data_IF_471176323276
#
_entry.id   IF_471176323276
#
_cell.length_a   1.000
_cell.length_b   1.000
_cell.length_c   1.000
_cell.angle_alpha   90.00
_cell.angle_beta   90.00
_cell.angle_gamma   90.00
#
_symmetry.space_group_name_H-M   'P 1'
#
loop_
_entity.id
_entity.type
_entity.pdbx_description
1 polymer ?
#
# COMPACT_ATOMS: atom_id res chain seq x y z
N UNK A 1 -0.76 -0.55 22.23
CA UNK A 1 -0.30 -0.03 21.42
C UNK A 1 -0.42 -0.04 19.73
N UNK A 2 -0.73 0.99 19.17
CA UNK A 2 -0.86 1.04 17.74
C UNK A 2 -0.13 0.77 16.45
N UNK A 3 -0.52 -0.23 15.67
CA UNK A 3 0.79 -0.57 14.40
C UNK A 3 0.19 0.72 13.52
N UNK A 4 1.35 0.99 12.88
CA UNK A 4 1.07 2.19 12.18
C UNK A 4 1.42 1.79 10.20
N UNK A 5 2.61 0.08 10.22
CA UNK A 5 2.23 -0.39 9.06
C UNK A 5 2.86 -0.96 9.50
N UNK A 6 2.84 -2.50 8.57
CA UNK A 6 3.58 -3.76 8.67
C UNK A 6 3.80 -4.31 7.32
N UNK A 7 4.73 -5.79 7.24
CA UNK A 7 4.73 -6.50 6.25
C UNK A 7 5.09 -8.20 6.87
N UNK A 8 4.85 -9.16 5.99
CA UNK A 8 5.34 -10.40 6.00
C UNK A 8 6.63 -10.70 5.57
N UNK A 9 7.21 -11.57 6.08
CA UNK A 9 8.41 -11.85 6.04
C UNK A 9 8.55 -13.30 5.73
N UNK A 10 9.62 -14.12 4.93
CA UNK A 10 8.90 -15.40 4.93
C UNK A 10 8.35 -16.15 4.23
N UNK A 11 7.59 -15.47 3.23
CA UNK A 11 6.29 -16.51 3.09
C UNK A 11 5.43 -16.21 4.29
N UNK A 12 5.19 -15.57 5.43
CA UNK A 12 4.42 -15.24 6.09
C UNK A 12 4.68 -15.79 7.92
N UNK A 13 5.78 -16.08 7.44
CA UNK A 13 6.69 -17.13 9.16
C UNK A 13 6.78 -16.13 10.01
N UNK A 14 7.13 -14.82 9.07
CA UNK A 14 7.17 -13.66 10.21
C UNK A 14 6.79 -12.20 10.12
N UNK A 15 5.91 -11.82 10.83
CA UNK A 15 5.70 -10.66 10.59
C UNK A 15 6.25 -8.89 11.32
N UNK A 16 6.83 -8.12 10.65
CA UNK A 16 7.48 -7.17 11.41
C UNK A 16 6.44 -5.74 10.90
N UNK A 17 6.38 -5.39 12.22
CA UNK A 17 5.64 -4.41 12.25
C UNK A 17 6.19 -2.65 12.57
N UNK A 18 5.42 -1.94 12.97
CA UNK A 18 6.20 -0.58 13.37
C UNK A 18 4.58 0.45 14.28
N UNK A 19 5.45 0.75 15.37
CA UNK A 19 4.43 1.74 16.67
C UNK A 19 5.26 2.29 16.59
N UNK A 20 4.51 3.51 17.40
CA UNK A 20 4.64 4.61 17.58
C UNK A 20 6.43 4.78 18.58
N UNK A 21 6.59 3.51 18.81
CA UNK A 21 7.53 3.25 20.01
C UNK A 21 8.69 2.50 19.42
N UNK A 22 8.83 1.75 17.67
CA UNK A 22 9.61 1.02 17.74
C UNK A 22 9.31 0.00 16.09
N UNK A 23 10.42 -0.32 15.57
CA UNK A 23 9.67 -1.52 14.76
C UNK A 23 10.00 -2.87 15.51
N UNK A 24 9.37 -3.73 15.17
CA UNK A 24 9.14 -5.14 16.19
C UNK A 24 8.69 -6.52 15.18
N UNK A 25 9.47 -7.61 15.62
CA UNK A 25 9.24 -8.79 14.86
C UNK A 25 8.36 -9.92 15.45
N UNK A 26 7.77 -10.28 15.06
CA UNK A 26 7.21 -11.44 15.49
C UNK A 26 6.77 -12.73 14.83
N UNK A 27 7.33 -14.16 15.23
CA UNK A 27 6.79 -14.99 14.59
C UNK A 27 5.82 -15.84 14.72
N UNK A 28 5.51 -16.68 13.74
CA UNK A 28 4.18 -17.30 12.83
C UNK A 28 3.81 -18.50 14.31
N UNK A 29 3.58 -19.09 15.18
CA UNK A 29 3.29 -20.00 15.86
C UNK A 29 2.04 -20.73 15.31
N UNK A 30 0.71 -20.60 14.52
CA UNK A 30 0.30 -21.24 13.70
C UNK A 30 -0.28 -20.66 12.94
N UNK A 31 -1.28 -20.86 11.89
CA UNK A 31 -1.84 -19.98 10.98
C UNK A 31 -3.18 -18.34 11.24
N UNK A 32 -3.24 -18.49 12.67
CA UNK A 32 -3.94 -17.51 13.31
C UNK A 32 -3.10 -16.62 13.80
N UNK A 33 -1.87 -16.97 14.98
CA UNK A 33 -1.51 -16.63 15.81
C UNK A 33 -0.01 -16.21 15.70
N UNK A 34 0.46 -15.29 15.79
CA UNK A 34 2.00 -14.64 16.21
C UNK A 34 2.87 -14.64 17.62
N UNK A 35 3.49 -14.89 17.78
CA UNK A 35 4.27 -15.20 19.09
C UNK A 35 4.36 -13.39 19.71
N UNK A 36 4.65 -12.92 20.97
CA UNK A 36 4.30 -11.97 21.72
C UNK A 36 6.08 -11.14 20.85
N UNK A 37 5.45 -9.75 20.52
CA UNK A 37 6.25 -9.49 19.55
C UNK A 37 7.99 -8.71 20.47
N UNK A 38 8.42 -9.08 19.49
CA UNK A 38 10.48 -8.31 20.19
C UNK A 38 10.72 -7.63 19.29
N UNK A 39 11.03 -6.12 19.81
CA UNK A 39 11.30 -4.91 19.09
C UNK A 39 12.88 -5.05 18.90
N UNK A 40 12.69 -4.97 17.68
CA UNK A 40 14.14 -4.61 16.83
C UNK A 40 14.75 -3.53 17.09
N UNK A 41 14.26 -2.48 16.00
CA UNK A 41 14.74 -1.15 16.22
C UNK A 41 14.08 -0.43 17.25
N UNK A 42 14.27 0.74 17.48
CA UNK A 42 14.20 1.53 18.52
C UNK A 42 14.27 3.06 17.16
N UNK A 43 13.18 2.79 16.55
CA UNK A 43 13.24 3.82 15.79
C UNK A 43 11.79 4.47 15.77
N UNK A 44 11.84 5.69 16.35
CA UNK A 44 10.31 5.98 16.22
C UNK A 44 9.62 6.85 15.67
N UNK A 45 8.34 7.10 15.84
CA UNK A 45 7.17 7.57 14.92
C UNK A 45 7.35 6.94 13.51
N UNK A 46 7.46 5.54 12.85
CA UNK A 46 7.70 5.21 11.97
C UNK A 46 6.54 4.76 11.14
N UNK A 47 6.40 5.57 9.86
CA UNK A 47 5.22 5.53 9.01
C UNK A 47 5.21 4.68 7.92
N UNK A 48 6.04 4.50 7.35
CA UNK A 48 6.18 3.50 6.02
C UNK A 48 7.37 2.63 6.46
N UNK A 49 7.17 1.49 6.18
CA UNK A 49 8.33 0.09 6.13
C UNK A 49 8.05 -0.92 5.15
N UNK A 50 9.22 -0.90 4.37
CA UNK A 50 9.25 -1.70 3.11
C UNK A 50 10.43 -2.65 3.42
N UNK A 51 10.07 -4.12 2.90
CA UNK A 51 11.08 -5.14 2.68
C UNK A 51 11.30 -5.66 1.78
N UNK A 52 12.93 -5.98 1.11
CA UNK A 52 13.00 -6.06 -0.30
C UNK A 52 13.82 -7.11 0.67
N UNK A 53 13.09 -8.34 0.26
CA UNK A 53 13.73 -9.59 0.45
C UNK A 53 14.84 -10.02 -0.05
N UNK A 54 14.64 -10.44 -1.53
CA UNK A 54 15.68 -10.64 -2.75
C UNK A 54 17.04 -9.92 -2.71
N UNK A 55 16.91 -8.23 -2.49
CA UNK A 55 18.09 -7.35 -2.23
C UNK A 55 18.47 -7.43 -0.77
N UNK A 56 17.80 -8.06 -0.06
CA UNK A 56 18.22 -8.15 1.47
C UNK A 56 18.61 -6.72 2.55
N UNK A 57 17.43 -5.85 2.24
CA UNK A 57 17.17 -4.64 2.85
C UNK A 57 15.67 -4.78 3.52
N UNK A 58 16.17 -3.74 4.08
CA UNK A 58 14.51 -2.58 5.02
C UNK A 58 14.84 -1.32 4.68
N UNK A 59 13.97 -0.95 4.60
CA UNK A 59 13.46 0.35 4.10
C UNK A 59 12.53 1.25 5.25
N UNK A 60 12.91 1.79 6.11
CA UNK A 60 11.68 2.73 7.00
C UNK A 60 11.78 3.99 6.72
N UNK A 61 10.72 4.76 6.78
CA UNK A 61 10.26 6.15 6.95
C UNK A 61 10.14 6.33 8.43
N UNK A 62 10.86 7.00 8.59
CA UNK A 62 10.46 7.30 10.46
C UNK A 62 11.23 8.90 10.59
N UNK A 63 10.04 9.34 11.25
CA UNK A 63 10.08 11.42 11.37
C UNK A 63 10.44 12.09 10.32
N UNK A 64 10.13 11.84 9.19
CA UNK A 64 10.05 12.36 7.91
C UNK A 64 11.94 11.58 7.05
N UNK A 65 12.78 11.05 7.91
CA UNK A 65 13.75 10.89 7.18
C UNK A 65 13.42 9.04 7.03
N UNK A 66 13.85 8.84 5.78
CA UNK A 66 14.37 7.48 5.31
C UNK A 66 15.76 6.98 5.76
N UNK A 67 15.61 5.48 6.39
CA UNK A 67 16.40 4.86 6.86
C UNK A 67 16.39 3.79 6.00
N UNK A 68 17.87 2.95 5.73
CA UNK A 68 18.08 1.98 5.00
C UNK A 68 18.73 1.03 6.05
N UNK A 69 18.36 -0.57 6.22
CA UNK A 69 19.22 -1.44 6.85
C UNK A 69 18.64 -2.53 6.37
N UNK A 70 20.39 -3.32 6.52
CA UNK A 70 20.49 -4.69 5.98
C UNK A 70 19.34 -5.42 6.94
N UNK A 71 18.77 -6.55 6.17
CA UNK A 71 17.41 -7.11 6.12
C UNK A 71 18.11 -7.95 7.68
N UNK A 72 19.13 -8.38 7.42
CA UNK A 72 19.59 -9.33 8.65
C UNK A 72 19.81 -8.21 10.07
N UNK A 73 19.99 -7.12 9.94
CA UNK A 73 19.75 -6.38 11.07
C UNK A 73 18.34 -6.35 11.98
N UNK A 74 17.56 -6.68 10.98
CA UNK A 74 15.97 -6.59 11.93
C UNK A 74 15.69 -7.97 12.31
N UNK A 75 16.50 -9.32 11.72
CA UNK A 75 16.36 -10.92 11.69
C UNK A 75 17.59 -11.22 13.08
N UNK A 76 18.41 -10.27 13.37
CA UNK A 76 19.53 -11.02 14.32
C UNK A 76 19.37 -10.38 15.30
N UNK A 77 19.54 -10.81 16.78
CA UNK A 77 19.70 -10.64 18.02
C UNK A 77 21.02 -10.39 18.50
N UNK A 78 21.45 -9.50 19.50
CA UNK A 78 22.91 -9.28 20.29
C UNK A 78 23.95 -8.80 19.79
N UNK A 79 24.89 -8.71 20.29
CA UNK A 79 26.21 -7.64 19.88
C UNK A 79 26.34 -7.27 18.42
N UNK A 80 26.44 -8.47 17.82
CA UNK A 80 26.68 -8.58 16.31
C UNK A 80 25.54 -6.96 15.29
N UNK A 81 24.17 -7.69 16.17
CA UNK A 81 23.06 -6.80 15.42
C UNK A 81 23.37 -5.33 15.78
N UNK A 82 23.97 -4.83 16.67
CA UNK A 82 23.69 -3.25 16.89
C UNK A 82 23.97 -2.56 15.95
N UNK A 83 25.31 -2.88 15.09
CA UNK A 83 26.20 -1.98 14.34
C UNK A 83 24.84 -1.93 12.72
N UNK A 84 24.51 -3.22 12.22
CA UNK A 84 23.62 -3.52 11.86
C UNK A 84 22.25 -2.86 12.01
N UNK A 85 21.60 -2.97 13.15
CA UNK A 85 20.32 -1.66 13.69
C UNK A 85 20.54 -0.53 13.60
N UNK A 86 21.84 0.10 13.18
CA UNK A 86 22.41 1.40 13.20
C UNK A 86 20.90 2.28 11.81
N UNK A 87 21.46 0.92 10.94
CA UNK A 87 20.97 1.87 9.19
C UNK A 87 21.78 2.75 8.84
N UNK A 88 21.51 3.14 7.78
CA UNK A 88 22.05 4.28 6.80
C UNK A 88 20.95 5.57 6.54
N UNK A 89 21.19 6.48 6.91
CA UNK A 89 20.43 8.11 6.54
C UNK A 89 20.58 7.43 5.05
N UNK A 90 19.22 7.57 4.46
CA UNK A 90 19.13 7.69 2.79
C UNK A 90 18.67 9.50 2.25
N UNK A 91 17.76 9.77 2.93
CA UNK A 91 17.37 11.45 2.79
C UNK A 91 16.38 11.84 3.49
N UNK A 92 15.69 12.94 3.57
CA UNK A 92 14.55 13.48 4.31
C UNK A 92 13.17 13.52 3.09
N UNK A 93 12.52 12.88 3.70
CA UNK A 93 11.28 12.50 2.61
C UNK A 93 9.93 12.66 3.39
N UNK A 94 8.77 13.03 2.56
CA UNK A 94 7.46 12.36 3.63
C UNK A 94 6.45 11.34 2.81
N UNK A 95 6.77 11.58 1.82
CA UNK A 95 6.20 9.88 1.40
C UNK A 95 7.73 8.93 0.47
N UNK A 96 7.37 7.48 0.77
CA UNK A 96 7.99 6.53 -0.12
C UNK A 96 6.54 5.78 -1.04
N UNK A 97 7.56 5.35 -2.25
CA UNK A 97 6.72 4.10 -2.71
C UNK A 97 8.18 3.82 -3.62
N UNK A 98 7.54 2.59 -4.02
CA UNK A 98 8.58 1.57 -5.14
C UNK A 98 7.66 0.93 -5.82
N UNK A 99 8.26 1.19 -6.81
CA UNK A 99 7.50 0.20 -8.19
C UNK A 99 8.63 0.23 -9.43
N UNK A 100 7.53 -0.78 -10.42
CA UNK A 100 8.75 -1.37 -11.36
C UNK A 100 8.72 -0.62 -12.55
N UNK A 101 9.70 -0.16 -13.53
CA UNK A 101 9.54 0.59 -15.07
C UNK A 101 10.17 0.16 -15.67
N UNK A 102 9.37 -0.02 -16.68
CA UNK A 102 9.82 -0.58 -18.14
C UNK A 102 10.67 0.19 -18.72
N UNK A 103 12.50 0.13 -18.88
CA UNK A 103 13.46 0.77 -18.57
C UNK A 103 13.49 1.59 -20.80
N UNK A 104 12.26 1.17 -20.88
CA UNK A 104 12.50 1.64 -22.69
C UNK A 104 12.99 3.51 -22.97
N UNK A 105 14.17 3.66 -23.46
CA UNK A 105 14.25 4.88 -24.23
C UNK A 105 14.47 6.24 -22.33
N UNK A 106 14.90 5.37 -21.13
CA UNK A 106 15.04 6.67 -20.37
C UNK A 106 16.44 6.80 -20.68
N UNK A 107 16.92 7.66 -20.95
CA UNK A 107 18.58 8.05 -21.14
C UNK A 107 19.22 8.16 -19.32
N UNK A 108 20.40 7.77 -19.16
CA UNK A 108 21.06 7.49 -18.29
C UNK A 108 21.74 8.76 -17.54
N UNK A 109 21.73 9.85 -16.87
CA UNK A 109 22.69 9.97 -16.28
C UNK A 109 21.89 11.88 -15.76
N UNK A 110 21.49 12.23 -14.49
CA UNK A 110 21.26 13.67 -14.47
C UNK A 110 21.38 13.95 -12.53
N UNK A 111 22.46 14.81 -12.44
CA UNK A 111 22.46 15.13 -11.20
C UNK A 111 22.14 16.61 -10.62
N UNK A 112 21.81 16.65 -9.35
CA UNK A 112 22.41 17.96 -8.72
C UNK A 112 20.97 18.68 -7.60
N UNK A 113 21.12 19.25 -6.78
CA UNK A 113 20.65 20.41 -6.43
C UNK A 113 19.53 20.51 -5.15
N UNK A 114 19.78 21.05 -3.77
CA UNK A 114 19.26 20.97 -2.49
C UNK A 114 17.96 21.67 -2.83
N UNK A 115 16.89 20.80 -1.92
CA UNK A 115 15.79 21.88 -1.67
C UNK A 115 14.38 21.30 -3.28
N UNK A 116 13.39 20.77 -2.26
CA UNK A 116 12.06 20.62 -2.49
C UNK A 116 11.52 19.20 -2.14
N UNK A 117 10.18 19.19 -2.23
CA UNK A 117 9.08 18.10 -0.86
C UNK A 117 9.28 17.20 -1.68
N UNK A 118 9.97 15.86 -1.23
CA UNK A 118 10.33 14.61 -1.58
C UNK A 118 9.38 13.58 -2.04
N UNK A 119 9.01 13.57 -3.15
CA UNK A 119 8.54 12.19 -3.84
C UNK A 119 10.24 11.72 -4.75
N UNK A 120 10.59 10.80 -3.86
CA UNK A 120 12.20 9.62 -4.62
C UNK A 120 11.21 8.41 -4.77
N UNK A 121 11.74 8.54 -6.41
CA UNK A 121 11.64 6.91 -6.87
C UNK A 121 12.89 6.48 -6.84
N UNK A 122 13.12 5.24 -5.90
CA UNK A 122 14.65 4.62 -5.98
C UNK A 122 14.14 3.68 -6.76
N UNK A 123 15.10 3.42 -7.82
CA UNK A 123 15.52 2.03 -8.43
C UNK A 123 16.81 1.83 -8.41
N UNK A 124 16.66 0.63 -7.77
CA UNK A 124 17.70 -0.64 -7.62
C UNK A 124 18.43 -0.90 -6.29
N UNK A 125 18.68 -2.23 -6.59
CA UNK A 125 19.59 -2.71 -5.13
C UNK A 125 20.39 -2.07 -3.74
N UNK A 126 20.89 -2.38 -3.16
CA UNK A 126 21.00 -2.11 -1.40
C UNK A 126 22.22 -0.94 -1.38
N UNK A 127 23.17 -1.46 -2.60
CA UNK A 127 24.31 -0.54 -2.71
C UNK A 127 23.90 0.16 -4.15
N UNK A 128 22.96 0.36 -4.44
CA UNK A 128 22.01 0.37 -6.16
C UNK A 128 20.94 1.22 -6.36
N UNK A 129 20.52 1.51 -4.89
CA UNK A 129 19.46 2.79 -4.43
C UNK A 129 20.05 3.97 -4.98
N UNK A 130 20.85 4.27 -6.42
CA UNK A 130 20.86 5.00 -6.59
C UNK A 130 19.78 6.38 -7.22
N UNK A 131 19.72 7.74 -6.96
CA UNK A 131 19.29 8.39 -7.42
C UNK A 131 19.25 8.96 -8.76
N UNK A 132 18.73 8.68 -9.55
CA UNK A 132 18.44 8.60 -10.89
C UNK A 132 17.57 10.06 -11.26
N UNK A 133 16.58 10.06 -11.01
CA UNK A 133 15.38 10.85 -11.96
C UNK A 133 15.21 11.86 -10.22
N UNK A 134 15.39 13.18 -9.93
CA UNK A 134 14.93 13.89 -9.68
C UNK A 134 13.69 15.03 -10.01
N UNK A 135 12.41 15.09 -9.52
CA UNK A 135 11.20 15.66 -9.80
C UNK A 135 10.60 16.84 -9.30
N UNK A 136 10.19 18.17 -8.96
CA UNK A 136 9.51 18.80 -8.67
C UNK A 136 7.75 19.04 -9.23
N UNK A 137 7.19 18.35 -8.20
CA UNK A 137 6.01 18.34 -8.32
C UNK A 137 5.47 19.88 -7.63
N UNK A 138 4.45 20.17 -8.81
CA UNK A 138 3.52 21.75 -8.04
C UNK A 138 3.11 21.26 -7.32
N UNK A 139 2.25 20.61 -6.08
CA UNK A 139 1.35 20.09 -5.36
C UNK A 139 2.14 19.40 -4.29
N UNK A 140 1.53 18.87 -3.39
CA UNK A 140 1.58 18.19 -2.32
C UNK A 140 0.99 16.41 -2.37
N UNK A 141 2.12 15.93 -3.01
CA UNK A 141 1.82 14.53 -3.18
C UNK A 141 1.72 13.85 -2.03
N UNK A 142 0.18 12.87 -1.86
CA UNK A 142 -0.20 12.30 -1.25
C UNK A 142 0.15 10.54 -1.20
N UNK A 143 0.02 9.90 -2.64
CA UNK A 143 0.56 8.63 -2.99
C UNK A 143 0.59 8.36 -5.02
N UNK A 144 1.97 7.54 -4.70
CA UNK A 144 2.52 7.43 -6.03
C UNK A 144 2.37 6.18 -6.31
N UNK A 145 1.82 5.81 -7.98
CA UNK A 145 2.03 4.40 -8.60
C UNK A 145 3.09 4.42 -9.63
N UNK A 146 3.02 2.81 -9.60
CA UNK A 146 4.17 2.45 -10.78
C UNK A 146 3.11 2.02 -11.89
N UNK A 147 3.34 1.46 -12.97
CA UNK A 147 2.74 0.80 -14.02
C UNK A 147 3.26 -0.28 -14.72
N UNK A 148 4.66 0.06 -14.35
CA UNK A 148 5.75 -1.04 -15.40
C UNK A 148 5.88 0.01 -16.48
N UNK A 149 5.31 0.97 -17.04
CA UNK A 149 5.81 1.71 -18.10
C UNK A 149 6.47 3.10 -17.46
N UNK A 150 7.11 3.63 -18.45
CA UNK A 150 7.85 5.24 -18.51
C UNK A 150 6.89 6.66 -17.55
N UNK A 151 5.59 6.00 -17.09
CA UNK A 151 5.03 7.18 -16.69
C UNK A 151 4.70 6.88 -15.09
N UNK A 152 4.74 7.90 -14.60
CA UNK A 152 4.60 7.20 -12.90
C UNK A 152 3.23 8.42 -13.00
N UNK A 153 2.42 7.72 -11.81
CA UNK A 153 0.78 8.27 -11.59
C UNK A 153 0.96 9.34 -10.09
N UNK A 154 0.43 10.21 -10.38
CA UNK A 154 0.77 10.87 -8.74
C UNK A 154 -1.00 11.04 -8.13
N UNK A 155 -1.00 10.52 -6.76
CA UNK A 155 -2.33 11.88 -6.11
C UNK A 155 -2.08 12.52 -5.49
N UNK A 156 -2.51 13.83 -6.01
CA UNK A 156 -2.36 15.08 -5.33
C UNK A 156 -3.69 15.48 -4.52
N UNK A 157 -2.84 16.61 -3.91
CA UNK A 157 -4.15 17.59 -3.00
C UNK A 157 -4.66 18.40 -4.37
N UNK A 158 -4.19 18.42 -5.56
CA UNK A 158 -4.74 19.19 -6.62
C UNK A 158 -5.87 17.96 -7.48
N UNK A 159 -5.80 16.46 -7.24
CA UNK A 159 -6.31 15.35 -7.81
C UNK A 159 -4.68 14.37 -8.41
N UNK A 160 -5.70 13.55 -9.60
CA UNK A 160 -4.55 12.60 -10.14
C UNK A 160 -4.33 13.33 -11.29
N UNK A 161 -2.83 13.00 -11.14
CA UNK A 161 -1.43 13.83 -12.33
C UNK A 161 -0.97 12.78 -12.87
N UNK A 162 -0.39 12.62 -14.18
CA UNK A 162 0.61 11.80 -14.81
C UNK A 162 1.70 12.97 -14.68
N UNK A 163 2.97 12.05 -14.52
CA UNK A 163 4.52 12.19 -15.28
C UNK A 163 5.02 11.68 -15.46
N UNK A 164 4.86 11.86 -16.99
CA UNK A 164 6.25 11.02 -18.11
C UNK A 164 7.72 11.68 -17.66
N UNK A 165 8.38 10.22 -17.63
CA UNK A 165 9.33 10.27 -16.94
C UNK A 165 10.29 10.38 -17.82
N UNK A 166 10.00 10.89 -19.27
CA UNK A 166 10.61 11.20 -20.19
C UNK A 166 11.02 12.87 -20.41
N UNK A 167 10.39 13.56 -20.09
CA UNK A 167 9.80 14.70 -20.53
C UNK A 167 9.96 15.28 -19.13
N UNK A 168 10.07 14.79 -18.11
CA UNK A 168 9.28 15.08 -16.95
C UNK A 168 8.28 16.12 -16.64
N UNK A 169 7.25 15.84 -17.91
CA UNK A 169 6.01 16.61 -17.76
C UNK A 169 5.30 15.97 -16.99
N UNK A 170 4.28 16.80 -15.70
CA UNK A 170 3.27 16.82 -15.59
C UNK A 170 1.72 17.29 -15.59
N UNK A 171 1.14 16.58 -15.58
CA UNK A 171 -0.34 16.47 -16.47
C UNK A 171 -1.55 16.23 -15.34
N UNK A 172 -2.76 16.89 -15.48
CA UNK A 172 -4.10 16.37 -14.67
C UNK A 172 -4.53 15.13 -15.63
N UNK A 173 -4.89 14.14 -14.56
CA UNK A 173 -5.41 12.64 -15.59
C UNK A 173 -6.34 13.05 -15.77
N UNK A 174 -7.52 13.46 -15.05
CA UNK A 174 -8.87 13.87 -15.12
C UNK A 174 -9.15 15.25 -16.07
N UNK A 175 -9.42 14.96 -16.45
CA UNK A 175 -10.17 16.33 -17.45
C UNK A 175 -11.59 17.00 -17.01
N UNK A 176 -10.81 18.17 -16.04
CA UNK A 176 -11.85 19.05 -14.74
C UNK A 176 -13.48 19.31 -15.85
N UNK A 177 -13.26 19.16 -17.20
CA UNK A 177 -14.47 19.70 -18.24
C UNK A 177 -15.05 18.40 -18.64
N UNK A 178 -14.58 17.18 -18.59
CA UNK A 178 -15.06 16.32 -19.03
C UNK A 178 -16.47 15.56 -17.91
N UNK A 179 -17.58 15.55 -18.05
CA UNK A 179 -18.25 15.50 -16.92
C UNK A 179 -18.80 14.17 -17.04
N UNK A 180 -18.10 13.03 -17.78
CA UNK A 180 -18.50 11.52 -17.50
C UNK A 180 -17.47 11.15 -16.62
N UNK A 181 -16.54 11.73 -16.33
CA UNK A 181 -15.39 11.64 -15.12
C UNK A 181 -15.37 11.99 -13.95
N UNK A 182 -16.73 12.71 -13.83
CA UNK A 182 -16.82 12.93 -12.57
C UNK A 182 -17.94 11.95 -11.50
N UNK A 183 -16.81 11.56 -10.51
CA UNK A 183 -17.50 10.49 -9.90
C UNK A 183 -18.84 11.34 -9.08
N UNK A 184 -20.04 11.02 -9.32
CA UNK A 184 -21.09 11.54 -8.73
C UNK A 184 -21.61 11.08 -7.21
N UNK A 185 -20.85 10.59 -6.95
CA UNK A 185 -20.54 10.22 -5.13
C UNK A 185 -21.29 11.53 -4.28
N UNK A 186 -21.86 10.64 -3.59
CA UNK A 186 -22.39 11.35 -2.20
C UNK A 186 -21.53 11.92 -1.35
N UNK A 187 -20.50 11.48 -1.27
CA UNK A 187 -19.54 11.61 -0.40
C UNK A 187 -17.71 11.60 -0.93
N UNK A 188 -17.88 12.00 -2.23
CA UNK A 188 -16.68 11.75 -2.53
C UNK A 188 -15.83 12.74 -3.32
N UNK A 189 -14.82 12.95 -1.98
CA UNK A 189 -13.82 13.77 -2.34
C UNK A 189 -12.26 12.96 -2.69
N UNK A 190 -11.74 13.28 -3.61
CA UNK A 190 -11.00 12.51 -3.97
C UNK A 190 -11.02 10.78 -4.07
N UNK A 191 -9.93 10.58 -5.10
CA UNK A 191 -9.74 8.98 -5.04
C UNK A 191 -8.99 8.66 -3.46
N UNK A 192 -9.72 7.46 -3.38
CA UNK A 192 -8.95 6.71 -1.61
C UNK A 192 -8.09 5.36 -2.34
N UNK A 193 -9.00 4.90 -3.56
CA UNK A 193 -7.98 3.82 -3.80
C UNK A 193 -7.43 4.02 -5.59
N UNK A 194 -6.89 3.89 -6.17
CA UNK A 194 -5.94 3.65 -7.61
C UNK A 194 -5.14 2.53 -7.92
N UNK A 195 -5.36 1.76 -8.99
CA UNK A 195 -4.88 0.71 -9.49
C UNK A 195 -5.38 0.38 -10.68
N UNK A 196 -4.10 -0.55 -11.45
CA UNK A 196 -3.92 -0.42 -13.23
C UNK A 196 -4.32 -2.44 -13.06
N UNK A 197 -5.60 -2.16 -14.00
CA UNK A 197 -6.22 -3.52 -13.92
C UNK A 197 -5.83 -3.73 -15.91
N UNK A 198 -6.02 -4.94 -16.20
CA UNK A 198 -6.09 -5.21 -17.19
C UNK A 198 -7.04 -4.80 -18.64
N UNK A 199 -8.18 -4.58 -17.80
CA UNK A 199 -9.38 -3.25 -18.75
C UNK A 199 -8.99 -1.90 -18.67
N UNK A 200 -7.72 -1.14 -18.00
CA UNK A 200 -8.03 0.54 -17.54
C UNK A 200 -7.55 0.93 -16.46
N UNK A 201 -7.26 1.56 -15.70
CA UNK A 201 -7.71 2.30 -14.23
C UNK A 201 -8.80 2.25 -13.14
N UNK A 202 -8.76 0.91 -12.67
CA UNK A 202 -9.46 1.20 -11.29
C UNK A 202 -9.65 2.57 -10.21
N UNK A 203 -10.61 3.52 -10.38
CA UNK A 203 -11.09 4.84 -9.98
C UNK A 203 -11.54 4.20 -8.94
N UNK A 204 -11.40 4.84 -7.75
CA UNK A 204 -12.06 4.31 -6.54
C UNK A 204 -12.14 5.38 -5.11
N UNK A 205 -13.63 6.65 -5.37
CA UNK A 205 -13.85 7.15 -4.00
C UNK A 205 -14.40 6.51 -2.99
N UNK A 206 -14.46 6.87 -1.80
CA UNK A 206 -14.85 6.34 -0.71
C UNK A 206 -16.50 5.55 -0.89
N UNK A 207 -17.04 6.05 -1.49
CA UNK A 207 -18.83 5.48 -1.87
C UNK A 207 -18.63 4.74 -3.57
N UNK A 208 -17.52 4.92 -4.28
CA UNK A 208 -17.58 4.59 -5.77
C UNK A 208 -16.36 4.43 -6.29
N UNK A 209 -16.63 3.21 -6.99
CA UNK A 209 -15.67 2.38 -7.60
C UNK A 209 -16.24 3.03 -9.23
N UNK A 210 -15.35 3.34 -10.70
CA UNK A 210 -15.47 3.52 -11.82
C UNK A 210 -13.99 3.26 -12.34
N UNK A 211 -14.09 2.40 -13.74
CA UNK A 211 -12.96 2.37 -14.50
C UNK A 211 -12.83 3.39 -15.38
N UNK A 212 -11.33 3.75 -15.56
CA UNK A 212 -10.79 5.29 -16.56
C UNK A 212 -9.97 4.31 -17.41
N UNK A 213 -9.44 5.08 -18.67
CA UNK A 213 -8.17 4.76 -19.48
C UNK A 213 -7.44 5.19 -19.34
N UNK A 214 -5.98 5.00 -19.32
CA UNK A 214 -4.78 5.80 -19.40
C UNK A 214 -5.00 6.91 -19.34
N UNK A 215 -5.70 7.62 -20.32
CA UNK A 215 -6.14 8.91 -20.78
C UNK A 215 -7.10 10.10 -19.31
N UNK A 216 -7.41 9.23 -18.48
CA UNK A 216 -8.11 9.61 -17.95
C UNK A 216 -10.04 9.85 -18.15
N UNK A 217 -10.09 9.20 -18.88
CA UNK A 217 -11.54 8.90 -19.52
C UNK A 217 -12.34 8.01 -19.53
N UNK A 218 -13.92 7.77 -19.19
CA UNK A 218 -14.61 6.61 -18.38
C UNK A 218 -14.49 5.84 -19.58
N UNK A 219 -14.04 4.48 -18.89
CA UNK A 219 -14.06 3.35 -19.38
C UNK A 219 -15.02 2.60 -18.75
N UNK A 220 -15.44 1.34 -19.40
CA UNK A 220 -16.67 0.50 -19.35
C UNK A 220 -18.02 1.55 -18.78
N UNK A 221 -18.44 2.18 -19.56
CA UNK A 221 -19.49 3.42 -19.14
C UNK A 221 -20.61 2.60 -18.24
N UNK A 222 -21.31 1.64 -18.44
CA UNK A 222 -22.31 1.04 -17.20
C UNK A 222 -21.31 0.64 -16.32
N UNK A 223 -20.96 0.20 -16.43
CA UNK A 223 -19.84 -0.17 -14.55
C UNK A 223 -19.80 0.93 -14.21
N UNK A 224 -20.22 0.28 -12.60
CA UNK A 224 -19.41 1.09 -11.51
C UNK A 224 -19.91 0.20 -10.17
N UNK A 225 -18.94 0.45 -9.32
CA UNK A 225 -19.60 -0.12 -7.80
C UNK A 225 -20.21 0.95 -7.15
N UNK A 226 -21.47 0.79 -6.74
CA UNK A 226 -21.76 1.99 -5.43
C UNK A 226 -21.53 1.05 -3.98
N UNK A 227 -20.66 1.73 -3.16
CA UNK A 227 -20.13 1.03 -2.09
C UNK A 227 -21.17 0.83 -1.10
N UNK A 228 -21.79 -0.10 -0.12
CA UNK A 228 -22.48 0.36 0.64
C UNK A 228 -22.56 0.94 1.97
N UNK A 229 -21.36 1.00 2.39
CA UNK A 229 -20.48 2.16 2.85
C UNK A 229 -19.29 2.70 2.59
N UNK A 230 -19.14 4.22 3.15
CA UNK A 230 -17.64 5.06 2.68
C UNK A 230 -17.00 4.24 3.35
N UNK A 231 -15.88 3.06 2.52
CA UNK A 231 -14.60 2.95 2.37
C UNK A 231 -13.49 4.01 2.56
N UNK A 232 -12.32 3.71 3.56
CA UNK A 232 -11.37 4.64 4.01
C UNK A 232 -10.06 3.81 3.34
N UNK A 233 -10.05 2.37 2.37
CA UNK A 233 -8.63 1.94 2.44
C UNK A 233 -9.59 0.82 0.94
N UNK A 234 -8.82 0.62 -0.35
CA UNK A 234 -9.12 -0.91 -0.18
C UNK A 234 -8.05 -1.16 -1.27
N UNK A 235 -8.19 -2.38 -1.50
CA UNK A 235 -7.05 -3.59 -2.11
C UNK A 235 -8.01 -4.54 -3.45
N UNK A 236 -6.91 -4.49 -4.73
CA UNK A 236 -7.14 -5.96 -5.79
C UNK A 236 -6.57 -6.91 -4.82
N UNK A 237 -7.06 -8.09 -5.30
CA UNK A 237 -6.83 -9.48 -4.99
C UNK A 237 -6.82 -10.40 -6.69
N UNK A 238 -5.85 -10.91 -6.78
CA UNK A 238 -5.18 -11.89 -8.18
C UNK A 238 -6.52 -10.98 -9.17
N UNK A 239 -6.47 -9.59 -9.40
CA UNK A 239 -7.43 -9.28 -10.56
C UNK A 239 -8.66 -9.71 -9.99
N UNK A 240 -9.45 -10.05 -9.88
CA UNK A 240 -10.38 -10.70 -9.65
C UNK A 240 -11.58 -10.00 -8.52
N UNK A 241 -10.98 -9.45 -7.26
CA UNK A 241 -11.26 -8.74 -6.29
C UNK A 241 -11.61 -7.57 -6.17
N UNK A 242 -12.27 -6.73 -5.63
CA UNK A 242 -11.89 -5.58 -4.67
C UNK A 242 -12.46 -5.45 -3.74
N UNK A 243 -11.40 -5.58 -2.63
CA UNK A 243 -11.67 -5.53 -0.84
C UNK A 243 -11.78 -4.23 -0.42
N UNK A 244 -12.77 -3.69 0.40
CA UNK A 244 -12.72 -2.25 0.90
C UNK A 244 -13.31 -2.24 2.02
N UNK A 245 -12.32 -1.05 3.10
CA UNK A 245 -11.97 -1.44 4.31
C UNK A 245 -12.97 -0.03 5.17
N UNK A 246 -13.83 -0.61 5.60
CA UNK A 246 -14.39 0.60 6.30
C UNK A 246 -14.38 0.89 7.93
N UNK A 247 -15.13 1.81 8.49
CA UNK A 247 -15.22 2.02 9.76
C UNK A 247 -15.72 0.99 10.58
N UNK A 248 -16.70 0.25 9.82
CA UNK A 248 -17.83 -0.88 10.11
C UNK A 248 -17.22 -2.32 10.14
N UNK A 249 -16.54 -2.73 9.10
CA UNK A 249 -16.20 -3.66 8.51
C UNK A 249 -15.44 -3.97 6.70
N UNK A 250 -15.79 -5.01 6.71
CA UNK A 250 -14.45 -5.46 5.31
C UNK A 250 -16.06 -5.32 4.52
N UNK A 251 -15.80 -5.45 2.98
CA UNK A 251 -16.53 -6.03 1.95
C UNK A 251 -15.74 -6.03 0.78
N UNK A 252 -15.58 -7.43 0.35
CA UNK A 252 -15.25 -7.79 -1.06
C UNK A 252 -16.14 -7.68 -2.06
N UNK A 253 -16.05 -7.57 -3.27
CA UNK A 253 -16.58 -7.16 -4.61
C UNK A 253 -16.09 -8.36 -5.64
N UNK A 254 -16.67 -8.56 -6.25
CA UNK A 254 -16.19 -9.43 -8.05
C UNK A 254 -15.80 -7.61 -8.46
N UNK A 255 -14.65 -8.01 -9.17
CA UNK A 255 -14.24 -6.77 -9.80
C UNK A 255 -14.74 -6.38 -11.31
N UNK A 256 -15.48 -7.81 -12.03
CA UNK A 256 -15.90 -7.83 -13.02
C UNK A 256 -17.33 -7.48 -13.19
N UNK A 257 -17.93 -7.58 -12.34
CA UNK A 257 -19.56 -8.22 -12.24
C UNK A 257 -19.63 -6.71 -11.03
N UNK A 258 -18.81 -6.31 -10.05
CA UNK A 258 -19.39 -5.64 -9.15
C UNK A 258 -20.37 -6.37 -8.20
N UNK A 259 -20.53 -7.34 -7.93
CA UNK A 259 -21.35 -7.70 -7.00
C UNK A 259 -20.92 -8.13 -5.82
N UNK A 260 -21.63 -8.16 -4.64
CA UNK A 260 -20.60 -8.49 -3.55
C UNK A 260 -20.48 -9.95 -3.42
N UNK A 261 -19.24 -10.39 -2.96
CA UNK A 261 -18.90 -12.00 -2.91
C UNK A 261 -18.81 -11.84 -1.55
N UNK A 262 -18.59 -11.19 -0.56
CA UNK A 262 -18.10 -11.14 0.82
C UNK A 262 -18.84 -9.77 1.19
N UNK A 263 -18.89 -9.78 2.68
CA UNK A 263 -19.13 -8.72 3.18
C UNK A 263 -18.99 -8.89 4.77
N UNK A 264 -18.54 -8.28 5.92
CA UNK A 264 -18.93 -8.66 7.23
C UNK A 264 -18.21 -7.63 8.29
N UNK A 265 -18.85 -7.32 9.30
CA UNK A 265 -18.49 -6.82 10.01
C UNK A 265 -17.19 -7.04 10.92
N UNK A 266 -16.47 -6.08 10.88
CA UNK A 266 -15.06 -6.35 12.13
C UNK A 266 -14.84 -5.07 12.94
N UNK A 267 -15.74 -4.23 13.31
CA UNK A 267 -15.52 -2.89 13.48
C UNK A 267 -14.63 -2.09 13.18
N UNK A 268 -14.12 -1.05 13.44
CA UNK A 268 -12.78 -0.58 13.12
C UNK A 268 -12.03 -1.10 12.48
N UNK A 269 -11.70 -1.37 11.27
CA UNK A 269 -10.75 -1.51 10.34
C UNK A 269 -9.63 -1.25 9.68
N UNK A 270 -8.45 -1.23 9.29
CA UNK A 270 -7.83 -0.73 8.72
C UNK A 270 -6.65 -1.74 7.59
N UNK A 271 -6.09 -1.33 6.36
CA UNK A 271 -5.41 -2.12 5.58
C UNK A 271 -4.09 -1.50 6.18
N UNK A 272 -3.28 -2.63 6.36
CA UNK A 272 -1.84 -2.47 6.62
C UNK A 272 -0.46 -2.14 5.60
N UNK A 273 -1.13 -3.47 4.49
CA UNK A 273 -0.01 -3.68 3.29
C UNK A 273 -0.84 -5.31 2.86
N UNK A 274 -0.78 -4.85 1.29
CA UNK A 274 -1.09 -5.99 0.26
C UNK A 274 0.39 -6.35 -0.33
N UNK A 275 0.39 -7.94 0.23
CA UNK A 275 1.68 -8.87 -0.80
C UNK A 275 0.77 -9.49 -1.94
N UNK A 276 1.86 -9.40 -2.76
CA UNK A 276 1.54 -10.44 -4.31
C UNK A 276 2.82 -11.16 -4.23
N UNK A 277 2.74 -12.47 -4.03
CA UNK A 277 3.88 -13.78 -3.91
C UNK A 277 4.11 -13.43 -5.41
N UNK A 278 4.96 -14.15 -6.05
CA UNK A 278 5.55 -14.32 -7.47
C UNK A 278 4.93 -14.77 -8.21
N UNK A 279 4.27 -16.02 -7.55
CA UNK A 279 3.18 -17.13 -8.50
C UNK A 279 1.56 -16.30 -7.93
N UNK A 280 0.85 -15.33 -9.06
CA UNK A 280 0.16 -14.18 -8.59
C UNK A 280 -1.19 -15.59 -8.71
N UNK A 281 -0.92 -16.63 -8.22
CA UNK A 281 -2.04 -17.46 -7.63
C UNK A 281 -2.37 -17.32 -6.48
N UNK A 282 -1.11 -16.61 -5.45
CA UNK A 282 -1.46 -16.13 -4.55
C UNK A 282 -1.39 -15.10 -3.67
N UNK A 283 -2.47 -13.96 -3.54
CA UNK A 283 -2.48 -12.57 -2.84
C UNK A 283 -2.72 -12.72 -1.54
N UNK A 284 -2.11 -12.27 -0.86
CA UNK A 284 -1.88 -11.73 0.94
C UNK A 284 -2.58 -10.70 1.01
N UNK A 285 -3.47 -10.02 2.34
CA UNK A 285 -3.46 -9.02 2.63
C UNK A 285 -3.21 -9.04 3.99
N UNK A 286 -2.53 -7.89 4.76
CA UNK A 286 -2.49 -7.49 6.02
C UNK A 286 -3.24 -6.68 6.37
N UNK A 287 -4.21 -6.87 6.68
CA UNK A 287 -5.38 -5.82 7.45
C UNK A 287 -5.26 -5.89 9.49
N UNK A 288 -5.66 -5.09 10.23
CA UNK A 288 -6.05 -5.25 11.63
C UNK A 288 -7.43 -4.62 11.28
N UNK A 289 -7.75 -5.77 12.31
CA UNK A 289 -9.61 -6.25 12.17
C UNK A 289 -9.80 -5.87 13.65
N UNK A 290 -11.24 -5.26 14.14
CA UNK A 290 -11.28 -5.08 15.37
C UNK A 290 -12.65 -6.23 15.96
N UNK A 291 -12.75 -7.42 16.29
CA UNK A 291 -14.03 -7.74 16.37
C UNK A 291 -15.04 -7.23 17.06
N UNK A 292 -16.27 -6.77 16.83
CA UNK A 292 -17.37 -6.97 16.90
C UNK A 292 -18.03 -7.94 17.82
N UNK A 293 -18.52 -7.85 19.57
CA UNK A 293 -19.09 -8.87 20.07
C UNK A 293 -20.16 -8.99 19.12
N UNK A 294 -21.00 -9.68 18.17
CA UNK A 294 -22.14 -9.84 18.43
C UNK A 294 -22.33 -10.86 18.41
N UNK A 295 -23.31 -11.49 19.21
CA UNK A 295 -24.04 -12.56 19.82
C UNK A 295 -25.23 -13.52 18.67
N UNK A 296 -25.45 -12.30 16.85
CA UNK A 296 -25.99 -12.92 15.80
C UNK A 296 -25.90 -12.19 15.06
N UNK A 297 -25.16 -12.88 14.25
CA UNK A 297 -24.83 -12.65 12.57
C UNK A 297 -25.41 -13.81 11.71
N UNK A 298 -26.17 -13.92 10.67
CA UNK A 298 -26.53 -15.11 10.27
C UNK A 298 -25.59 -15.22 9.27
N UNK A 299 -24.94 -16.46 8.84
CA UNK A 299 -23.91 -16.88 8.28
C UNK A 299 -23.66 -16.45 6.65
N UNK A 300 -22.38 -16.01 6.50
CA UNK A 300 -21.95 -15.69 5.29
C UNK A 300 -21.85 -17.10 4.56
N UNK A 301 -22.76 -16.84 3.03
CA UNK A 301 -22.79 -18.04 2.01
C UNK A 301 -20.88 -17.22 1.26
N UNK A 302 -20.00 -17.97 1.67
CA UNK A 302 -19.24 -17.98 0.89
C UNK A 302 -19.30 -18.42 -0.40
N UNK A 303 -19.27 -17.99 -1.79
CA UNK A 303 -19.74 -18.20 -3.53
C UNK A 303 -17.89 -18.92 -3.45
N UNK A 304 -18.17 -19.73 -3.67
CA UNK A 304 -16.73 -20.49 -3.86
C UNK A 304 -15.73 -19.52 -5.00
N UNK A 305 -14.16 -19.26 -3.75
CA UNK A 305 -13.01 -19.13 -4.43
C UNK A 305 -12.51 -18.25 -3.45
N UNK A 306 -13.02 -17.20 -2.80
CA UNK A 306 -12.48 -16.45 -2.04
C UNK A 306 -12.45 -16.96 -0.58
N UNK A 307 -11.03 -17.38 0.11
CA UNK A 307 -10.70 -17.85 1.63
C UNK A 307 -10.28 -16.27 2.13
N UNK A 308 -11.39 -15.61 2.18
CA UNK A 308 -10.55 -14.50 3.40
C UNK A 308 -10.06 -15.16 4.85
N UNK A 309 -9.85 -16.51 5.59
CA UNK A 309 -8.77 -16.59 6.23
C UNK A 309 -7.68 -16.10 6.25
N UNK A 310 -7.12 -15.83 5.17
CA UNK A 310 -5.75 -15.52 4.91
C UNK A 310 -5.45 -14.31 4.63
N UNK A 311 -6.95 -13.33 5.14
CA UNK A 311 -6.64 -11.75 5.83
C UNK A 311 -6.06 -11.98 7.09
N UNK A 312 -4.51 -11.83 6.93
CA UNK A 312 -3.72 -11.77 8.14
C UNK A 312 -4.80 -11.38 9.15
N UNK A 313 -5.35 -11.57 10.06
CA UNK A 313 -5.53 -11.20 11.54
C UNK A 313 -4.79 -10.87 12.81
N UNK A 314 -3.95 -10.25 12.28
CA UNK A 314 -3.13 -9.35 13.31
C UNK A 314 -3.80 -9.09 14.42
N UNK A 315 -4.56 -9.44 15.98
CA UNK A 315 -5.16 -10.09 17.08
C UNK A 315 -4.04 -8.79 18.13
N UNK A 316 -4.53 -7.37 18.19
CA UNK A 316 -3.65 -6.19 18.93
C UNK A 316 -3.51 -6.34 20.04
N UNK A 317 -4.65 -7.26 20.96
CA UNK A 317 -4.84 -7.84 21.83
C UNK A 317 -3.46 -8.90 22.47
N UNK A 318 -2.76 -9.70 21.71
CA UNK A 318 -1.92 -10.61 21.66
C UNK A 318 -0.44 -9.25 21.82
N UNK A 319 -1.18 -8.35 21.23
CA UNK A 319 0.81 -7.84 20.88
C UNK A 319 0.47 -6.19 21.66
N UNK A 320 -0.61 -6.20 23.02
CA UNK A 320 -0.88 -5.35 23.95
C UNK A 320 -0.41 -5.75 25.19
N UNK A 321 0.15 -7.34 25.99
CA UNK A 321 0.53 -7.93 26.86
C UNK A 321 1.52 -8.03 27.11
N UNK A 322 2.21 -6.93 27.30
CA UNK A 322 3.93 -6.79 27.89
C UNK A 322 4.27 -4.89 28.08
#
# INVERSE_FOLDING_TARGET
MAITCGQLLNGGESLVFSTENGIYLSNRINNQTYEAPTRQLNLKLTTYLEILEEQQLALALADGTLYAFPLEGLLLDGALSSRLKRGKRVCHCNYMAIGIIDRGNIEENVDFGEEAVWSRVLLGEVALLQLRKQVSVPAKVDRIFFTGSSRVYLETNMGLQILALDTVEIRPLLDASDARTQLDGKDSKGPVYTEFTTDGLLLSCSDISIYIDHDGRRAREDWKIEWNEPFTAAVTLMEMWIVAFSQTGVEARDIDTGTVVFSREYGKSRLLKRRMDEDEENCSVIALLRLQENQNSPGLQASSGLDISELLRVDVRALGSA
#
